data_IF_220385640278
#
_entry.id   IF_220385640278
#
_cell.length_a   1.000
_cell.length_b   1.000
_cell.length_c   1.000
_cell.angle_alpha   90.00
_cell.angle_beta   90.00
_cell.angle_gamma   90.00
#
_symmetry.space_group_name_H-M   'P 1'
#
loop_
_entity.id
_entity.type
_entity.pdbx_description
1 polymer ?
#
# COMPACT_ATOMS: atom_id res chain seq x y z
N UNK A 1 -13.43 37.07 -49.44
CA UNK A 1 -12.31 36.93 -48.88
C UNK A 1 -11.58 36.39 -47.37
N UNK A 2 -11.97 35.67 -47.58
CA UNK A 2 -10.51 34.72 -47.12
C UNK A 2 -10.63 34.35 -45.38
N UNK A 3 -9.80 33.08 -44.86
CA UNK A 3 -9.11 32.16 -45.20
C UNK A 3 -9.53 31.27 -43.78
N UNK A 4 -10.44 29.78 -44.43
CA UNK A 4 -9.96 29.27 -43.21
C UNK A 4 -8.91 27.57 -42.93
N UNK A 5 -8.58 27.97 -42.05
CA UNK A 5 -7.15 27.19 -41.33
C UNK A 5 -8.14 25.75 -40.63
N UNK A 6 -7.39 25.03 -41.51
CA UNK A 6 -7.75 23.60 -40.89
C UNK A 6 -6.13 23.24 -40.40
N UNK A 7 -5.80 22.88 -38.60
CA UNK A 7 -4.63 21.90 -38.59
C UNK A 7 -5.12 20.14 -38.07
N UNK A 8 -4.63 20.02 -39.03
CA UNK A 8 -4.10 18.31 -39.10
C UNK A 8 -4.12 17.29 -37.48
N UNK A 9 -4.60 16.11 -38.14
CA UNK A 9 -4.19 14.99 -37.30
C UNK A 9 -2.90 14.70 -37.31
N UNK A 10 -2.25 13.78 -36.06
CA UNK A 10 -1.24 12.84 -36.59
C UNK A 10 -0.73 12.21 -34.91
N UNK A 11 -0.29 10.79 -34.36
CA UNK A 11 -1.10 10.19 -33.18
C UNK A 11 -0.21 9.83 -32.16
N UNK A 12 -0.92 9.03 -31.13
CA UNK A 12 0.01 8.78 -30.48
C UNK A 12 1.12 7.56 -30.60
N UNK A 13 2.25 7.75 -29.98
CA UNK A 13 3.33 6.71 -29.97
C UNK A 13 4.53 6.92 -28.80
N UNK A 14 4.29 6.18 -27.73
CA UNK A 14 5.32 5.66 -27.20
C UNK A 14 6.59 6.43 -26.16
N UNK A 15 5.92 6.20 -25.04
CA UNK A 15 7.09 6.78 -24.24
C UNK A 15 7.35 6.05 -23.35
N UNK A 16 8.92 5.40 -23.84
CA UNK A 16 9.48 4.30 -23.41
C UNK A 16 9.71 3.79 -22.09
N UNK A 17 9.51 2.79 -22.01
CA UNK A 17 9.98 2.19 -20.21
C UNK A 17 11.82 2.27 -20.18
N UNK A 18 12.02 2.84 -19.42
CA UNK A 18 13.32 2.29 -18.66
C UNK A 18 13.64 1.46 -18.02
N UNK A 19 13.86 0.19 -18.29
CA UNK A 19 14.27 -1.07 -17.94
C UNK A 19 16.22 -0.71 -17.34
N UNK A 20 16.56 -0.26 -16.58
CA UNK A 20 18.04 -0.39 -16.43
C UNK A 20 18.36 -1.55 -15.76
N UNK A 21 18.48 -2.60 -16.48
CA UNK A 21 19.27 -4.12 -16.21
C UNK A 21 20.26 -3.64 -16.12
N UNK A 22 21.05 -4.27 -14.50
CA UNK A 22 22.47 -4.59 -14.35
C UNK A 22 23.08 -5.35 -15.59
N UNK A 23 23.71 -5.47 -16.70
CA UNK A 23 24.75 -6.32 -17.18
C UNK A 23 25.50 -6.95 -16.22
N UNK A 24 25.62 -8.47 -16.15
CA UNK A 24 26.64 -9.09 -15.67
C UNK A 24 27.47 -9.78 -16.61
N UNK A 25 28.40 -9.22 -17.28
CA UNK A 25 29.36 -10.12 -18.43
C UNK A 25 29.69 -11.07 -17.58
N UNK A 26 29.76 -12.58 -17.89
CA UNK A 26 30.47 -13.43 -17.86
C UNK A 26 30.61 -14.13 -19.25
N UNK A 27 31.94 -14.45 -19.07
CA UNK A 27 32.80 -15.20 -20.04
C UNK A 27 34.12 -14.46 -19.80
N UNK A 28 35.42 -15.11 -20.25
CA UNK A 28 35.71 -16.46 -20.42
C UNK A 28 36.80 -17.12 -20.02
N UNK A 29 37.19 -18.01 -19.64
CA UNK A 29 38.51 -19.31 -19.39
C UNK A 29 40.50 -18.43 -19.76
N UNK A 30 40.76 -18.90 -19.06
CA UNK A 30 42.49 -19.24 -19.73
C UNK A 30 42.86 -19.96 -18.70
N UNK A 31 43.49 -21.19 -18.82
CA UNK A 31 44.53 -21.87 -17.70
C UNK A 31 45.84 -21.10 -17.74
N UNK A 32 46.75 -21.36 -16.65
CA UNK A 32 48.18 -21.93 -17.12
C UNK A 32 48.44 -23.19 -15.85
N UNK A 33 49.05 -23.93 -16.61
CA UNK A 33 49.50 -25.60 -15.89
C UNK A 33 50.97 -25.13 -15.51
N UNK A 34 50.80 -26.34 -14.40
CA UNK A 34 51.84 -26.80 -13.44
C UNK A 34 53.53 -26.27 -13.76
N UNK A 35 54.48 -26.73 -12.75
CA UNK A 35 55.16 -27.17 -12.51
C UNK A 35 55.66 -27.73 -11.37
N UNK A 36 55.73 -29.38 -11.39
CA UNK A 36 56.50 -30.27 -10.22
C UNK A 36 58.46 -29.44 -9.85
N UNK A 37 58.79 -29.95 -8.78
CA UNK A 37 60.15 -30.88 -8.53
C UNK A 37 60.59 -30.88 -6.57
N UNK A 38 60.92 -31.40 -6.31
CA UNK A 38 62.00 -32.56 -5.75
C UNK A 38 62.59 -31.92 -4.33
N UNK A 39 62.85 -32.76 -3.47
CA UNK A 39 63.53 -33.03 -2.27
C UNK A 39 65.26 -32.47 -2.94
N UNK A 40 65.29 -31.78 -1.49
CA UNK A 40 67.16 -32.65 -1.69
C UNK A 40 67.11 -32.36 0.45
N UNK A 41 67.58 -33.14 0.95
CA UNK A 41 68.24 -32.55 2.42
C UNK A 41 69.66 -33.40 2.67
N UNK A 42 70.55 -32.09 3.24
CA UNK A 42 71.52 -32.18 3.82
C UNK A 42 72.24 -31.12 4.19
N UNK A 43 72.60 -30.90 5.38
CA UNK A 43 73.33 -31.21 6.61
C UNK A 43 73.51 -30.64 7.92
N UNK A 44 73.81 -30.62 9.23
CA UNK A 44 74.14 -29.91 10.26
C UNK A 44 75.09 -29.98 10.69
N UNK A 45 76.21 -29.71 11.72
CA UNK A 45 75.58 -28.31 12.60
C UNK A 45 76.59 -27.06 12.76
N UNK A 46 77.06 -26.41 13.40
CA UNK A 46 77.17 -26.38 14.77
C UNK A 46 76.58 -25.39 16.06
N UNK A 47 75.95 -25.60 17.27
CA UNK A 47 75.60 -24.73 18.36
C UNK A 47 77.25 -24.02 18.73
N UNK A 48 77.16 -22.63 19.02
CA UNK A 48 78.17 -22.43 20.31
C UNK A 48 77.06 -21.80 21.02
N UNK A 49 76.94 -21.73 22.45
CA UNK A 49 77.16 -20.96 23.57
C UNK A 49 76.50 -19.29 23.32
N UNK A 50 74.88 -18.87 23.74
CA UNK A 50 74.54 -17.66 24.18
C UNK A 50 76.02 -16.38 25.18
N UNK A 51 75.73 -15.29 25.33
CA UNK A 51 74.50 -14.41 26.09
C UNK A 51 73.65 -13.37 25.53
N UNK A 52 72.72 -13.91 26.02
CA UNK A 52 71.71 -12.31 26.47
C UNK A 52 72.39 -10.67 25.67
N UNK A 53 70.73 -10.72 24.88
CA UNK A 53 70.56 -9.21 24.82
C UNK A 53 68.94 -9.24 24.68
N UNK A 54 67.93 -9.65 25.77
CA UNK A 54 66.65 -9.66 26.17
C UNK A 54 66.16 -8.39 26.13
N UNK A 55 66.23 -7.17 25.39
CA UNK A 55 65.75 -6.12 25.23
C UNK A 55 64.77 -5.45 24.28
N UNK A 56 65.16 -6.09 22.29
CA UNK A 56 64.88 -6.07 21.64
C UNK A 56 63.39 -6.57 20.92
N UNK A 57 63.12 -7.92 21.67
CA UNK A 57 61.80 -8.61 21.46
C UNK A 57 60.99 -8.07 22.03
N UNK A 58 60.93 -7.75 23.23
CA UNK A 58 59.57 -7.19 24.30
C UNK A 58 59.10 -5.83 23.60
N UNK A 59 59.93 -5.16 22.95
CA UNK A 59 59.16 -3.99 22.48
C UNK A 59 58.87 -3.67 21.17
N UNK A 60 58.91 -4.73 20.29
CA UNK A 60 58.26 -5.39 18.48
C UNK A 60 56.99 -5.98 18.96
N UNK A 61 57.12 -6.82 20.12
CA UNK A 61 55.73 -7.75 20.75
C UNK A 61 54.93 -6.50 21.21
N UNK A 62 54.84 -5.58 21.97
CA UNK A 62 54.19 -4.76 22.52
C UNK A 62 53.95 -3.55 21.47
N UNK A 63 54.45 -3.54 20.71
CA UNK A 63 54.01 -2.41 19.68
C UNK A 63 53.18 -3.41 18.78
N UNK A 64 53.16 -4.81 18.34
CA UNK A 64 51.77 -5.36 17.71
C UNK A 64 50.84 -5.40 18.16
N UNK A 65 50.97 -5.81 19.98
CA UNK A 65 50.00 -6.17 20.72
C UNK A 65 49.04 -5.09 20.19
N UNK A 66 49.81 -3.40 20.56
CA UNK A 66 48.83 -2.13 20.60
C UNK A 66 48.49 -2.05 18.94
N UNK A 67 48.43 -2.75 17.75
CA UNK A 67 48.18 -3.02 17.02
C UNK A 67 46.71 -3.92 16.33
N UNK A 68 47.03 -4.78 17.30
CA UNK A 68 46.15 -5.58 16.90
C UNK A 68 44.74 -5.27 17.55
N UNK A 69 45.06 -4.75 18.96
CA UNK A 69 43.63 -3.94 19.59
C UNK A 69 43.11 -2.91 18.88
N UNK A 70 44.08 -1.68 18.18
CA UNK A 70 43.76 -0.74 17.51
C UNK A 70 42.52 -1.68 16.56
N UNK A 71 42.98 -2.41 15.96
CA UNK A 71 42.16 -3.05 14.51
C UNK A 71 41.26 -3.68 15.10
N UNK A 72 40.68 -4.33 16.13
CA UNK A 72 39.75 -4.86 17.24
C UNK A 72 39.15 -3.77 17.16
N UNK A 73 39.36 -2.68 17.46
CA UNK A 73 38.34 -1.78 18.13
C UNK A 73 37.98 -1.09 17.06
N UNK A 74 38.61 -0.43 15.67
CA UNK A 74 38.10 -0.51 14.27
C UNK A 74 36.94 -1.29 13.76
N UNK A 75 37.11 -2.90 13.85
CA UNK A 75 35.91 -3.65 13.15
C UNK A 75 34.78 -3.41 14.53
N UNK A 76 35.26 -3.41 15.67
CA UNK A 76 33.62 -3.10 16.43
C UNK A 76 32.91 -2.12 16.34
N UNK A 77 33.68 -1.11 15.96
CA UNK A 77 33.02 0.36 16.28
C UNK A 77 32.06 0.20 14.41
N UNK A 78 32.96 -0.77 13.22
CA UNK A 78 31.92 -0.75 12.13
C UNK A 78 30.78 -1.80 12.17
N UNK A 79 31.12 -2.53 13.19
CA UNK A 79 29.84 -3.26 13.19
C UNK A 79 28.85 -2.71 13.92
N UNK A 80 29.23 -1.86 14.92
CA UNK A 80 28.09 -1.54 15.78
C UNK A 80 27.70 -0.39 14.45
N UNK A 81 28.08 0.45 13.76
CA UNK A 81 27.81 1.52 13.29
C UNK A 81 26.78 0.90 11.82
N UNK A 82 27.32 -0.20 11.58
CA UNK A 82 26.25 -1.15 10.42
C UNK A 82 25.07 -1.78 11.34
N UNK A 83 25.05 -1.98 12.43
CA UNK A 83 23.83 -2.58 13.12
C UNK A 83 22.89 -1.61 13.65
N UNK A 84 23.00 -0.33 14.18
CA UNK A 84 22.59 0.68 14.21
C UNK A 84 22.05 1.33 13.07
N UNK A 85 22.30 1.43 11.80
CA UNK A 85 21.56 1.30 10.63
C UNK A 85 20.65 0.34 10.10
N UNK A 86 20.95 -0.52 10.62
CA UNK A 86 20.07 -2.01 10.19
C UNK A 86 19.09 -1.73 11.20
N UNK A 87 18.87 -1.20 12.67
CA UNK A 87 18.31 -1.15 13.49
C UNK A 87 17.44 0.26 12.96
N UNK A 88 17.69 1.49 12.64
CA UNK A 88 16.59 2.19 11.79
C UNK A 88 16.12 2.20 10.81
N UNK A 89 17.07 1.31 9.83
CA UNK A 89 16.17 0.85 8.44
C UNK A 89 15.05 -0.06 9.17
N UNK A 90 15.11 -0.67 9.86
CA UNK A 90 13.58 -1.89 10.47
C UNK A 90 12.49 -0.85 10.91
N UNK A 91 13.30 0.10 12.11
CA UNK A 91 12.41 1.00 12.92
C UNK A 91 11.41 1.80 11.60
N UNK A 92 12.03 2.12 10.52
CA UNK A 92 11.25 2.71 9.42
C UNK A 92 9.98 2.09 8.22
N UNK A 93 10.56 0.53 8.34
CA UNK A 93 9.71 -0.58 7.61
C UNK A 93 8.52 -0.40 8.43
N UNK A 94 8.88 -1.01 9.73
CA UNK A 94 7.73 -1.06 10.63
C UNK A 94 6.99 -0.07 11.28
N UNK A 95 7.38 1.09 10.94
CA UNK A 95 6.19 2.69 11.04
C UNK A 95 5.37 2.51 9.90
N UNK A 96 5.21 1.75 8.34
CA UNK A 96 4.84 1.91 7.30
C UNK A 96 3.74 0.67 7.37
N UNK A 97 3.92 -0.28 7.99
CA UNK A 97 2.66 -1.19 7.75
C UNK A 97 1.71 -1.43 9.36
N UNK A 98 2.42 -0.98 9.97
CA UNK A 98 1.55 -0.83 11.71
C UNK A 98 0.57 0.09 11.62
N UNK A 99 1.22 1.48 11.44
CA UNK A 99 0.55 2.67 11.60
C UNK A 99 -0.52 3.55 10.36
N UNK A 100 -0.73 2.37 9.32
CA UNK A 100 -1.74 2.58 8.18
C UNK A 100 -3.36 1.54 8.80
N UNK A 101 -3.26 1.01 9.60
CA UNK A 101 -4.28 0.03 9.66
C UNK A 101 -4.91 0.56 11.00
N UNK A 102 -4.45 1.48 11.93
CA UNK A 102 -5.18 2.21 13.24
C UNK A 102 -5.58 3.64 12.41
N UNK A 103 -4.23 4.08 11.98
CA UNK A 103 -5.35 5.91 11.14
C UNK A 103 -6.20 5.55 10.27
N UNK A 104 -6.05 4.71 9.16
CA UNK A 104 -7.27 4.18 8.26
C UNK A 104 -8.38 4.27 8.91
N UNK A 105 -8.63 3.28 10.33
CA UNK A 105 -10.11 2.73 10.79
C UNK A 105 -10.58 3.99 11.42
N UNK A 106 -9.78 4.94 11.82
CA UNK A 106 -10.80 6.33 11.96
C UNK A 106 -10.98 7.66 11.29
N UNK A 107 -10.63 7.00 9.94
CA UNK A 107 -11.16 7.58 8.39
C UNK A 107 -11.98 7.11 7.76
N UNK A 108 -12.01 5.63 7.78
CA UNK A 108 -13.32 5.31 7.28
C UNK A 108 -14.37 4.82 7.79
N UNK A 109 -15.66 5.44 7.38
CA UNK A 109 -16.81 5.41 7.97
C UNK A 109 -17.34 3.87 8.73
N UNK A 110 -17.81 3.42 9.71
CA UNK A 110 -17.77 2.38 10.29
C UNK A 110 -19.33 1.82 10.07
N UNK A 111 -19.32 0.68 10.21
CA UNK A 111 -20.88 -0.17 9.86
C UNK A 111 -22.26 0.41 10.74
N UNK A 112 -21.83 0.69 12.06
CA UNK A 112 -22.82 1.43 12.69
C UNK A 112 -22.98 2.57 12.52
N UNK A 113 -21.94 3.29 11.57
CA UNK A 113 -22.12 4.97 11.05
C UNK A 113 -22.82 4.93 9.90
N UNK A 114 -22.72 3.84 8.85
CA UNK A 114 -23.55 3.44 7.82
C UNK A 114 -25.01 3.50 8.06
N UNK A 115 -25.45 2.24 9.35
CA UNK A 115 -26.68 2.47 9.29
C UNK A 115 -27.28 3.45 10.12
N UNK A 116 -26.75 4.14 10.93
CA UNK A 116 -27.56 5.99 11.43
C UNK A 116 -27.47 6.62 10.09
N UNK A 117 -26.52 6.46 9.24
CA UNK A 117 -26.68 7.78 7.99
C UNK A 117 -28.19 7.30 7.50
N UNK A 118 -28.06 5.52 6.70
CA UNK A 118 -29.45 5.30 6.32
C UNK A 118 -30.64 5.73 6.84
N UNK A 119 -30.60 5.09 8.48
CA UNK A 119 -31.93 5.11 8.98
C UNK A 119 -32.52 6.53 9.27
N UNK A 120 -31.12 7.89 9.45
CA UNK A 120 -31.36 9.00 9.28
C UNK A 120 -32.02 9.42 7.87
N UNK A 121 -31.79 9.02 6.91
CA UNK A 121 -32.20 9.55 5.53
C UNK A 121 -33.72 9.14 5.60
N UNK A 122 -33.99 7.84 5.80
CA UNK A 122 -35.46 7.22 5.90
C UNK A 122 -36.35 7.77 6.93
N UNK A 123 -35.91 8.56 7.84
CA UNK A 123 -36.82 9.03 8.55
C UNK A 123 -36.78 10.70 8.11
N UNK A 124 -36.15 10.93 7.61
CA UNK A 124 -36.28 12.19 7.07
C UNK A 124 -36.23 12.49 5.33
N UNK A 125 -37.50 12.20 4.57
CA UNK A 125 -37.81 12.10 3.06
C UNK A 125 -37.12 13.23 2.37
N UNK A 126 -37.52 14.69 3.13
CA UNK A 126 -37.43 16.00 2.95
C UNK A 126 -35.33 15.96 2.41
N UNK A 127 -35.05 15.35 2.75
CA UNK A 127 -33.65 14.74 2.32
C UNK A 127 -32.94 14.32 1.03
N UNK A 128 -34.08 13.43 0.41
CA UNK A 128 -33.99 12.72 -0.78
C UNK A 128 -35.28 13.99 -1.96
N UNK A 129 -35.49 15.04 -1.17
CA UNK A 129 -36.63 15.52 -2.70
C UNK A 129 -36.01 17.09 -2.92
N UNK A 130 -35.04 17.11 -2.16
CA UNK A 130 -33.97 18.59 -2.30
C UNK A 130 -32.96 18.77 -2.82
N UNK A 131 -32.27 19.22 -3.46
CA UNK A 131 -30.92 18.64 -4.01
C UNK A 131 -30.22 19.40 -2.96
N UNK A 132 -29.01 18.37 -3.40
CA UNK A 132 -27.73 18.37 -2.08
C UNK A 132 -27.22 19.23 -1.77
N UNK A 133 -27.45 20.56 -2.72
CA UNK A 133 -26.37 21.79 -2.48
C UNK A 133 -27.68 22.78 -1.58
N UNK A 134 -29.36 22.33 -1.50
CA UNK A 134 -30.07 23.53 -0.88
C UNK A 134 -29.42 23.68 0.36
N UNK A 135 -29.77 24.90 0.52
CA UNK A 135 -29.09 25.92 1.82
C UNK A 135 -30.25 24.82 3.31
N UNK A 136 -31.55 24.44 2.74
CA UNK A 136 -32.43 24.49 3.90
C UNK A 136 -32.07 23.00 4.20
N UNK A 137 -31.30 21.60 3.55
CA UNK A 137 -30.74 21.07 4.30
C UNK A 137 -29.28 21.07 5.27
N UNK A 138 -28.38 21.87 4.92
CA UNK A 138 -27.82 22.35 5.96
C UNK A 138 -27.44 22.09 7.24
N UNK A 139 -29.03 22.29 7.76
CA UNK A 139 -29.39 21.69 9.32
C UNK A 139 -29.22 20.55 9.53
N UNK A 140 -29.78 19.04 8.69
CA UNK A 140 -29.90 18.22 8.39
C UNK A 140 -28.36 17.53 8.50
N UNK A 141 -27.77 18.17 7.43
CA UNK A 141 -26.53 17.99 7.42
C UNK A 141 -25.23 17.83 9.07
N UNK A 142 -25.60 19.20 9.26
CA UNK A 142 -24.89 19.30 10.93
C UNK A 142 -25.66 18.12 11.64
N UNK A 143 -26.86 18.02 11.60
CA UNK A 143 -27.36 17.33 12.66
C UNK A 143 -26.90 15.68 12.62
N UNK A 144 -26.58 15.70 11.49
CA UNK A 144 -26.44 14.24 11.18
C UNK A 144 -24.98 14.08 11.63
N UNK A 145 -23.71 14.99 11.28
CA UNK A 145 -22.15 15.08 11.51
C UNK A 145 -22.30 14.34 12.82
N UNK A 146 -23.04 15.58 13.66
CA UNK A 146 -22.92 15.29 15.11
C UNK A 146 -23.17 14.12 15.55
N UNK A 147 -24.61 13.47 15.26
CA UNK A 147 -24.50 12.27 15.44
C UNK A 147 -24.16 10.91 14.84
N UNK A 148 -23.21 10.81 13.81
CA UNK A 148 -22.28 10.49 13.66
C UNK A 148 -20.74 10.04 13.96
N UNK A 149 -20.42 11.93 14.64
CA UNK A 149 -19.35 11.93 15.20
C UNK A 149 -19.68 11.14 16.97
N UNK A 150 -20.60 11.28 17.32
CA UNK A 150 -20.57 10.73 18.83
C UNK A 150 -20.78 9.29 18.77
N UNK A 151 -20.34 8.47 17.56
CA UNK A 151 -20.15 7.07 17.92
C UNK A 151 -19.05 6.40 18.21
N UNK A 152 -18.73 5.80 19.34
CA UNK A 152 -17.49 5.23 20.09
C UNK A 152 -16.70 4.67 18.89
N UNK A 153 -15.69 4.40 18.68
CA UNK A 153 -14.28 4.41 17.59
C UNK A 153 -15.02 4.93 16.39
N UNK A 154 -15.71 5.47 15.86
CA UNK A 154 -16.18 5.65 14.76
C UNK A 154 -15.23 6.75 14.05
N UNK A 155 -15.27 6.89 12.62
CA UNK A 155 -14.75 8.34 12.21
C UNK A 155 -15.34 9.25 12.87
N UNK A 156 -14.55 10.28 13.03
CA UNK A 156 -15.31 12.12 13.41
C UNK A 156 -14.43 12.66 11.94
N UNK A 157 -15.75 13.07 11.65
CA UNK A 157 -15.48 14.20 10.70
C UNK A 157 -16.28 15.69 10.45
N UNK A 158 -16.03 16.65 10.26
CA UNK A 158 -16.84 17.86 9.23
C UNK A 158 -17.45 17.63 8.48
N UNK A 159 -18.80 18.64 8.17
CA UNK A 159 -19.91 18.05 7.10
C UNK A 159 -19.32 17.80 6.12
N UNK A 160 -18.44 18.83 5.47
CA UNK A 160 -18.06 18.59 3.75
C UNK A 160 -17.48 16.89 3.82
N UNK A 161 -16.27 17.11 4.61
CA UNK A 161 -16.20 15.38 4.67
C UNK A 161 -16.67 14.47 4.51
N UNK A 162 -18.22 14.43 5.73
CA UNK A 162 -18.87 13.69 5.81
C UNK A 162 -19.74 13.26 4.13
N UNK A 163 -20.00 14.68 3.89
CA UNK A 163 -20.85 14.63 2.38
C UNK A 163 -19.68 13.99 1.33
N UNK A 164 -18.66 13.94 1.23
CA UNK A 164 -17.25 13.47 0.35
C UNK A 164 -17.44 11.85 0.82
N UNK A 165 -17.62 11.84 2.05
CA UNK A 165 -17.38 10.11 2.46
C UNK A 165 -18.67 9.43 2.45
N UNK A 166 -20.07 9.93 1.71
CA UNK A 166 -21.19 9.62 1.04
C UNK A 166 -21.26 9.47 0.13
N UNK A 167 -20.50 10.54 -0.66
CA UNK A 167 -20.65 10.57 -2.44
C UNK A 167 -19.21 9.36 -2.80
N UNK A 168 -18.37 8.91 -2.17
CA UNK A 168 -17.32 7.93 -2.20
C UNK A 168 -18.07 6.57 -2.32
N UNK A 169 -18.84 6.72 -1.20
CA UNK A 169 -19.62 5.41 -0.81
C UNK A 169 -20.85 5.05 -1.93
N UNK A 170 -21.56 6.22 -2.35
CA UNK A 170 -22.28 6.28 -3.37
C UNK A 170 -22.05 5.61 -4.50
N UNK A 171 -20.44 6.40 -4.86
CA UNK A 171 -19.98 6.05 -6.49
C UNK A 171 -20.11 4.31 -6.38
N UNK A 172 -18.88 3.93 -5.26
CA UNK A 172 -18.36 2.74 -4.83
C UNK A 172 -19.86 1.52 -5.46
N UNK A 173 -20.95 2.21 -4.54
CA UNK A 173 -22.29 0.99 -4.77
C UNK A 173 -22.42 0.96 -6.40
N UNK A 174 -22.76 2.07 -6.70
CA UNK A 174 -23.50 2.37 -8.00
C UNK A 174 -22.12 1.60 -9.26
N UNK A 175 -21.04 1.97 -8.80
CA UNK A 175 -19.73 1.28 -9.73
C UNK A 175 -20.26 -0.51 -9.56
N UNK A 176 -20.50 -0.74 -8.74
CA UNK A 176 -20.95 -2.68 -8.49
C UNK A 176 -22.29 -2.90 -9.06
N UNK A 177 -23.54 -1.81 -9.29
CA UNK A 177 -24.32 -2.31 -9.27
C UNK A 177 -24.14 -2.40 -10.72
N UNK A 178 -23.41 -1.34 -11.62
CA UNK A 178 -23.67 -1.32 -12.85
C UNK A 178 -22.43 -2.66 -13.22
N UNK A 179 -21.75 -3.25 -12.54
CA UNK A 179 -21.07 -4.56 -12.92
C UNK A 179 -21.46 -5.31 -12.61
N UNK A 180 -22.50 -5.65 -11.55
CA UNK A 180 -23.29 -7.09 -11.34
C UNK A 180 -24.77 -6.97 -12.17
N UNK A 181 -24.78 -5.87 -12.87
CA UNK A 181 -26.29 -5.89 -13.76
C UNK A 181 -25.54 -6.10 -15.48
N UNK A 182 -24.56 -6.48 -15.80
CA UNK A 182 -23.79 -7.24 -16.92
C UNK A 182 -23.96 -8.74 -16.98
N UNK A 183 -23.50 -8.99 -15.37
CA UNK A 183 -23.58 -10.57 -15.16
C UNK A 183 -24.88 -11.24 -15.35
N UNK A 184 -24.77 -12.09 -16.44
CA UNK A 184 -25.91 -12.71 -17.84
C UNK A 184 -25.42 -14.05 -17.56
N UNK A 185 -25.79 -15.15 -18.02
CA UNK A 185 -26.24 -16.59 -18.55
C UNK A 185 -25.54 -17.38 -17.49
N UNK A 186 -25.03 -18.28 -17.79
CA UNK A 186 -24.12 -19.01 -16.65
C UNK A 186 -23.41 -18.34 -15.66
N UNK A 187 -22.81 -17.01 -15.84
CA UNK A 187 -21.97 -16.73 -14.98
C UNK A 187 -22.60 -16.01 -13.55
N UNK A 188 -24.08 -15.97 -14.03
CA UNK A 188 -25.45 -15.22 -13.01
C UNK A 188 -25.68 -16.63 -12.22
N UNK A 189 -25.32 -17.74 -12.52
CA UNK A 189 -25.61 -19.41 -11.65
C UNK A 189 -24.23 -19.31 -10.66
N UNK A 190 -23.73 -18.50 -10.62
CA UNK A 190 -22.68 -18.43 -9.35
C UNK A 190 -22.38 -16.82 -8.63
N UNK A 191 -23.00 -16.95 -7.40
CA UNK A 191 -22.68 -15.88 -6.78
C UNK A 191 -21.50 -15.22 -6.56
N UNK A 192 -20.57 -15.85 -6.70
CA UNK A 192 -19.16 -15.44 -6.69
C UNK A 192 -18.62 -14.17 -7.74
N UNK A 193 -19.74 -14.72 -8.61
CA UNK A 193 -19.24 -13.92 -10.13
C UNK A 193 -19.78 -12.21 -9.54
N UNK A 194 -20.82 -12.18 -8.50
CA UNK A 194 -21.28 -10.82 -8.56
C UNK A 194 -20.57 -9.75 -7.38
N UNK A 195 -20.19 -8.67 -7.23
CA UNK A 195 -19.81 -8.06 -6.33
C UNK A 195 -20.83 -7.84 -5.03
N UNK A 196 -19.92 -8.60 -3.79
CA UNK A 196 -21.32 -8.40 -2.69
C UNK A 196 -21.65 -6.84 -2.38
N UNK A 197 -22.98 -6.73 -1.53
CA UNK A 197 -23.57 -5.58 -0.99
C UNK A 197 -24.31 -6.17 0.05
N UNK A 198 -23.54 -5.17 1.18
CA UNK A 198 -24.34 -5.37 2.67
C UNK A 198 -26.12 -5.34 2.32
N UNK A 199 -26.29 -5.06 2.94
CA UNK A 199 -28.08 -4.79 3.91
C UNK A 199 -27.97 -3.22 3.73
N UNK A 200 -27.06 -2.59 4.15
CA UNK A 200 -26.91 -1.24 4.52
C UNK A 200 -26.33 -0.70 3.19
N UNK A 201 -26.11 -1.15 2.11
CA UNK A 201 -25.47 -0.89 0.54
C UNK A 201 -26.94 -0.84 -0.31
N UNK A 202 -27.79 -1.94 0.03
CA UNK A 202 -29.12 -1.95 -0.32
C UNK A 202 -29.80 -1.31 -0.27
N UNK A 203 -30.41 -0.77 1.33
CA UNK A 203 -31.11 0.30 1.49
C UNK A 203 -30.67 1.90 1.19
N UNK A 204 -29.35 2.21 1.31
CA UNK A 204 -28.67 2.97 0.74
C UNK A 204 -29.08 3.68 -0.83
N UNK A 205 -28.98 2.09 -1.41
CA UNK A 205 -29.19 2.34 -2.69
C UNK A 205 -30.75 2.53 -3.55
N UNK A 206 -31.79 2.35 -2.43
CA UNK A 206 -33.01 2.62 -3.06
C UNK A 206 -33.55 3.93 -2.55
N UNK A 207 -32.80 4.75 -2.19
CA UNK A 207 -33.14 6.38 -2.01
C UNK A 207 -32.18 6.73 -2.60
N UNK A 208 -30.84 6.75 -2.76
CA UNK A 208 -30.37 7.61 -3.76
C UNK A 208 -30.62 7.38 -5.40
N UNK A 209 -31.65 6.50 -5.37
CA UNK A 209 -31.74 6.20 -6.86
C UNK A 209 -33.63 7.23 -7.48
N UNK A 210 -33.83 7.29 -6.40
CA UNK A 210 -35.12 8.10 -6.47
C UNK A 210 -34.72 9.38 -6.40
N UNK A 211 -34.02 10.20 -5.57
CA UNK A 211 -33.56 11.60 -6.17
C UNK A 211 -33.05 11.66 -7.36
N UNK A 212 -33.14 12.50 -7.91
CA UNK A 212 -32.66 12.96 -9.51
C UNK A 212 -31.66 13.76 -9.78
N UNK A 213 -30.85 14.28 -8.45
CA UNK A 213 -29.54 14.74 -8.49
C UNK A 213 -28.29 14.02 -8.22
N UNK A 214 -29.11 12.54 -7.01
CA UNK A 214 -27.96 11.53 -6.88
C UNK A 214 -28.25 10.12 -8.03
N UNK A 215 -29.08 9.84 -8.94
CA UNK A 215 -29.56 8.97 -9.49
C UNK A 215 -28.42 8.94 -10.26
N UNK A 216 -27.70 7.91 -10.84
CA UNK A 216 -27.17 7.29 -12.28
C UNK A 216 -27.74 7.82 -13.39
N UNK A 217 -26.77 8.26 -14.17
CA UNK A 217 -27.69 8.52 -16.13
C UNK A 217 -28.10 7.28 -16.50
N UNK A 218 -27.66 5.89 -16.29
CA UNK A 218 -27.90 4.78 -16.50
C UNK A 218 -28.40 3.76 -15.69
N UNK A 219 -29.28 4.79 -14.59
CA UNK A 219 -30.54 3.74 -13.47
C UNK A 219 -30.96 2.52 -14.34
N UNK A 220 -31.48 2.96 -15.50
CA UNK A 220 -32.65 1.80 -16.01
C UNK A 220 -31.66 0.73 -15.86
N UNK A 221 -30.73 0.07 -16.24
CA UNK A 221 -29.56 -0.58 -16.91
C UNK A 221 -29.47 -1.31 -15.48
N UNK A 222 -29.65 -0.85 -14.55
CA UNK A 222 -29.00 -1.24 -13.16
C UNK A 222 -30.28 -1.60 -12.03
N UNK A 223 -31.86 -1.48 -12.41
CA UNK A 223 -32.80 -1.52 -11.65
C UNK A 223 -33.07 -2.85 -11.04
N UNK A 224 -32.15 -4.27 -11.73
CA UNK A 224 -32.75 -5.41 -11.38
C UNK A 224 -31.25 -6.44 -10.86
N UNK A 225 -30.60 -5.10 -10.00
CA UNK A 225 -28.53 -5.69 -9.67
C UNK A 225 -29.20 -6.68 -8.45
N UNK A 226 -30.18 -6.82 -7.74
CA UNK A 226 -30.28 -7.27 -6.17
C UNK A 226 -31.28 -8.39 -6.55
N UNK A 227 -32.06 -8.56 -7.67
CA UNK A 227 -33.00 -9.61 -7.76
C UNK A 227 -32.34 -11.06 -7.67
N UNK A 228 -31.16 -11.39 -8.05
CA UNK A 228 -30.21 -12.68 -8.52
C UNK A 228 -29.91 -13.55 -7.02
N UNK A 229 -30.26 -12.59 -5.98
CA UNK A 229 -29.25 -13.31 -4.68
C UNK A 229 -30.65 -13.43 -3.61
N UNK A 230 -31.42 -12.93 -3.41
CA UNK A 230 -32.68 -13.16 -2.56
C UNK A 230 -33.18 -14.58 -2.57
N UNK A 231 -33.39 -15.06 -4.03
CA UNK A 231 -34.21 -16.22 -4.38
C UNK A 231 -33.10 -17.35 -4.13
N UNK A 232 -32.09 -17.43 -3.99
CA UNK A 232 -30.77 -18.33 -3.65
C UNK A 232 -30.80 -18.27 -2.21
N UNK A 233 -31.39 -17.88 -0.84
CA UNK A 233 -31.27 -18.21 0.38
C UNK A 233 -32.67 -18.69 1.08
N UNK A 234 -33.67 -18.98 -0.02
CA UNK A 234 -34.65 -20.12 0.57
C UNK A 234 -34.44 -21.25 0.39
N UNK A 235 -33.71 -22.11 0.72
CA UNK A 235 -33.89 -23.20 0.84
C UNK A 235 -33.19 -23.82 2.62
#
# INVERSE_FOLDING_TARGET
MKIRMQHSNIPAAEISHMEIEPKIDYDSTINTTGSNTEVDGSSPPPLPVHPKSSVYIDEEHHQQQQQELHLERLQHEYALQHHQQQQHFEALMQENTTGNSFRQRKERMSKKQKEIYVNFMEQNPVINEHRRSDPILDQYWVKLADILNTVPQGAVKHVAEWKQTFDNWRYRVFLYARYNSKITGTDALNPKSFKPFTQTDKRAYHFWIRNPDTAPPDLEKMRNVFVNLEDTQQE
#
